data_IF_897286657551
#
_entry.id   IF_897286657551
#
_cell.length_a   1.000
_cell.length_b   1.000
_cell.length_c   1.000
_cell.angle_alpha   90.00
_cell.angle_beta   90.00
_cell.angle_gamma   90.00
#
_symmetry.space_group_name_H-M   'P 1'
#
loop_
_entity.id
_entity.type
_entity.pdbx_description
1 polymer ?
#
# COMPACT_ATOMS: atom_id res chain seq x y z
N UNK A 1 -45.56 9.57 -55.25
CA UNK A 1 -45.07 8.27 -54.54
C UNK A 1 -45.65 8.64 -53.17
N UNK A 2 -46.50 7.99 -52.87
CA UNK A 2 -46.38 8.00 -51.09
C UNK A 2 -45.15 7.26 -50.10
N UNK A 3 -44.72 7.69 -49.09
CA UNK A 3 -43.83 6.92 -48.56
C UNK A 3 -44.88 6.03 -47.22
N UNK A 4 -43.81 5.05 -46.93
CA UNK A 4 -44.91 4.34 -46.15
C UNK A 4 -44.48 4.99 -44.74
N UNK A 5 -43.77 5.60 -44.73
CA UNK A 5 -43.58 6.04 -43.01
C UNK A 5 -44.75 7.15 -42.95
N UNK A 6 -45.71 7.86 -43.83
CA UNK A 6 -46.69 8.68 -43.86
C UNK A 6 -47.78 7.62 -43.31
N UNK A 7 -48.24 6.64 -43.76
CA UNK A 7 -49.26 5.23 -43.63
C UNK A 7 -49.06 5.24 -42.60
N UNK A 8 -48.18 4.17 -41.50
CA UNK A 8 -48.25 3.76 -40.30
C UNK A 8 -47.72 4.75 -39.14
N UNK A 9 -48.79 4.51 -38.08
CA UNK A 9 -48.80 5.36 -36.69
C UNK A 9 -47.88 5.18 -36.28
N UNK A 10 -47.02 6.87 -35.62
CA UNK A 10 -45.99 7.08 -34.99
C UNK A 10 -45.52 5.92 -33.85
N UNK A 11 -44.29 4.97 -34.12
CA UNK A 11 -44.10 4.05 -32.90
C UNK A 11 -44.61 4.95 -31.44
N UNK A 12 -45.20 3.44 -30.51
CA UNK A 12 -45.06 4.51 -28.95
C UNK A 12 -43.84 3.67 -28.14
N UNK A 13 -43.26 3.14 -28.82
CA UNK A 13 -42.00 2.31 -27.99
C UNK A 13 -41.01 2.97 -27.87
N UNK A 14 -40.52 3.44 -26.27
CA UNK A 14 -39.08 3.79 -26.25
C UNK A 14 -38.34 3.13 -26.83
N UNK A 15 -37.23 3.88 -28.00
CA UNK A 15 -36.16 3.18 -28.20
C UNK A 15 -34.95 3.54 -27.24
N UNK A 16 -34.51 2.42 -26.65
CA UNK A 16 -33.72 2.43 -25.48
C UNK A 16 -32.29 2.69 -26.14
N UNK A 17 -32.46 2.77 -27.26
CA UNK A 17 -30.48 3.48 -27.92
C UNK A 17 -29.94 3.64 -26.81
N UNK A 18 -29.00 2.82 -25.89
CA UNK A 18 -28.11 2.79 -25.03
C UNK A 18 -26.94 3.56 -25.03
N UNK A 19 -26.55 4.45 -26.73
CA UNK A 19 -25.43 4.93 -26.94
C UNK A 19 -26.10 6.37 -27.52
N UNK A 20 -27.26 6.80 -27.09
CA UNK A 20 -27.28 7.93 -27.66
C UNK A 20 -27.89 9.02 -26.42
N UNK A 21 -27.85 8.48 -25.22
CA UNK A 21 -27.69 9.31 -23.80
C UNK A 21 -26.09 10.14 -23.62
N UNK A 22 -24.98 9.52 -23.89
CA UNK A 22 -23.88 10.35 -23.86
C UNK A 22 -23.91 11.16 -24.71
N UNK A 23 -24.56 11.50 -25.77
CA UNK A 23 -24.16 12.75 -26.42
C UNK A 23 -24.92 14.03 -26.35
N UNK A 24 -26.19 13.48 -25.88
CA UNK A 24 -27.36 14.83 -25.71
C UNK A 24 -26.74 15.97 -24.17
N UNK A 25 -26.11 15.04 -23.38
CA UNK A 25 -25.69 15.67 -22.26
C UNK A 25 -24.46 16.72 -21.84
N UNK A 26 -24.17 17.20 -23.06
CA UNK A 26 -22.62 18.49 -22.91
C UNK A 26 -23.75 19.47 -24.06
N UNK A 27 -24.48 20.31 -22.78
CA UNK A 27 -25.13 21.60 -23.17
C UNK A 27 -23.91 22.05 -21.97
N UNK A 28 -23.43 23.16 -22.06
CA UNK A 28 -22.30 23.81 -21.73
C UNK A 28 -22.67 24.68 -20.79
N UNK A 29 -22.42 23.93 -19.19
CA UNK A 29 -22.36 24.77 -17.93
C UNK A 29 -20.53 25.64 -17.99
N UNK A 30 -21.04 27.05 -17.49
CA UNK A 30 -19.57 27.96 -17.40
C UNK A 30 -18.64 27.15 -16.79
N UNK A 31 -17.49 26.98 -16.68
CA UNK A 31 -16.03 26.75 -16.16
C UNK A 31 -16.23 27.60 -14.63
N UNK A 32 -17.52 26.86 -13.82
CA UNK A 32 -17.22 27.00 -12.61
C UNK A 32 -15.93 26.51 -11.79
N UNK A 33 -14.91 26.71 -11.46
CA UNK A 33 -13.79 26.28 -10.63
C UNK A 33 -14.06 26.77 -9.80
N UNK A 34 -15.16 25.95 -8.76
CA UNK A 34 -14.99 25.65 -7.90
C UNK A 34 -13.89 25.18 -6.98
N UNK A 35 -13.23 25.84 -6.22
CA UNK A 35 -12.79 25.05 -5.29
C UNK A 35 -13.34 23.85 -4.88
N UNK A 36 -12.36 22.42 -5.22
CA UNK A 36 -13.42 21.57 -4.17
C UNK A 36 -12.99 21.17 -3.00
N UNK A 37 -13.60 22.38 -2.18
CA UNK A 37 -13.66 22.30 -0.88
C UNK A 37 -14.60 20.65 -0.43
N UNK A 38 -13.68 19.85 0.38
CA UNK A 38 -14.47 18.97 1.10
C UNK A 38 -15.78 19.71 2.03
N UNK A 39 -17.06 19.31 1.48
CA UNK A 39 -17.48 19.18 2.08
C UNK A 39 -18.12 19.61 3.76
N UNK A 40 -18.93 20.29 4.65
CA UNK A 40 -18.50 20.29 5.96
C UNK A 40 -18.75 18.98 6.52
N UNK A 41 -18.61 18.22 7.81
CA UNK A 41 -19.20 17.00 8.39
C UNK A 41 -20.28 16.94 8.41
N UNK A 42 -21.61 15.99 7.87
CA UNK A 42 -22.37 16.06 8.12
C UNK A 42 -23.49 16.27 7.13
N UNK A 43 -22.93 16.98 5.82
CA UNK A 43 -23.00 17.74 4.61
C UNK A 43 -23.02 17.21 3.51
N UNK A 44 -21.77 15.81 3.71
CA UNK A 44 -21.50 14.76 3.14
C UNK A 44 -22.41 13.55 2.13
N UNK A 45 -23.58 13.69 2.56
CA UNK A 45 -24.92 13.35 2.28
C UNK A 45 -24.94 13.25 0.70
N UNK A 46 -24.40 11.82 0.02
CA UNK A 46 -24.09 11.96 -2.09
C UNK A 46 -22.86 12.22 -2.24
N UNK A 47 -22.35 12.65 -1.51
CA UNK A 47 -20.57 13.68 -1.94
C UNK A 47 -19.69 12.10 -2.08
N UNK A 48 -18.96 11.82 -2.55
CA UNK A 48 -18.43 10.77 -2.75
C UNK A 48 -16.57 10.89 -3.14
N UNK A 49 -15.51 11.32 -2.73
CA UNK A 49 -13.94 11.61 -3.15
C UNK A 49 -14.07 10.70 -4.41
N UNK A 50 -13.39 10.88 -5.31
CA UNK A 50 -13.06 10.52 -6.21
C UNK A 50 -11.59 10.36 -6.72
N UNK A 51 -11.11 11.67 -6.54
CA UNK A 51 -9.79 11.79 -7.12
C UNK A 51 -9.21 12.00 -5.59
N UNK A 52 -7.45 12.02 -5.78
CA UNK A 52 -6.86 12.13 -4.43
C UNK A 52 -6.93 13.78 -3.93
N UNK A 53 -7.07 14.75 -5.03
CA UNK A 53 -7.30 15.76 -4.74
C UNK A 53 -8.63 16.22 -3.74
N UNK A 54 -9.66 15.49 -4.11
CA UNK A 54 -11.13 15.62 -2.84
C UNK A 54 -10.96 15.29 -2.05
N UNK A 55 -10.38 14.86 -1.24
CA UNK A 55 -10.05 14.63 0.07
C UNK A 55 -8.96 16.35 0.78
N UNK A 56 -8.49 17.14 -0.55
CA UNK A 56 -7.79 18.11 0.22
C UNK A 56 -6.98 18.30 1.63
N UNK A 57 -6.11 17.50 1.59
CA UNK A 57 -5.28 17.47 2.91
C UNK A 57 -5.73 16.85 3.91
N UNK A 58 -7.01 16.16 3.92
CA UNK A 58 -7.87 15.35 4.99
C UNK A 58 -8.08 13.87 4.73
N UNK A 59 -8.09 13.00 5.99
CA UNK A 59 -8.01 11.78 6.05
C UNK A 59 -9.59 11.20 5.35
N UNK A 60 -9.85 9.92 5.26
CA UNK A 60 -10.47 9.24 4.92
C UNK A 60 -12.09 9.56 5.68
N UNK A 61 -13.21 9.93 5.19
CA UNK A 61 -14.78 10.09 5.70
C UNK A 61 -14.99 8.84 6.10
N UNK A 62 -15.69 8.31 7.46
CA UNK A 62 -16.12 7.56 8.05
C UNK A 62 -17.43 7.18 7.45
N UNK A 63 -18.28 8.63 7.70
CA UNK A 63 -19.54 8.61 7.06
C UNK A 63 -19.84 8.50 5.27
N UNK A 64 -18.85 7.96 4.75
CA UNK A 64 -18.83 7.24 3.32
C UNK A 64 -18.81 6.30 3.37
N UNK A 65 -19.82 5.35 2.79
CA UNK A 65 -19.50 4.05 2.88
C UNK A 65 -18.99 3.27 1.69
N UNK A 66 -17.78 4.02 1.03
CA UNK A 66 -17.50 3.39 0.05
C UNK A 66 -15.73 3.85 0.87
N UNK A 67 -14.80 2.68 0.12
CA UNK A 67 -13.35 2.47 0.19
C UNK A 67 -12.54 3.85 -0.36
N UNK A 68 -12.22 4.37 0.65
CA UNK A 68 -11.33 5.87 0.21
C UNK A 68 -9.57 5.59 0.58
N UNK A 69 -8.73 5.80 -0.18
CA UNK A 69 -7.23 6.11 -0.21
C UNK A 69 -6.46 6.75 -0.36
N UNK A 70 -7.02 8.13 0.46
CA UNK A 70 -6.21 9.59 0.55
C UNK A 70 -4.63 9.17 0.65
N UNK A 71 -3.67 9.76 -0.02
CA UNK A 71 -2.35 9.47 -0.85
C UNK A 71 -2.22 8.29 -1.25
N UNK A 72 -3.13 7.31 -1.66
CA UNK A 72 -3.20 5.99 -1.85
C UNK A 72 -2.36 4.84 -0.77
N UNK A 73 -3.10 5.45 0.38
CA UNK A 73 -2.56 4.43 1.62
C UNK A 73 -3.52 3.36 2.11
N UNK A 74 -2.89 2.71 2.06
CA UNK A 74 -4.19 0.91 2.26
C UNK A 74 -4.90 0.29 1.04
N UNK A 75 -4.42 0.92 -0.36
CA UNK A 75 -4.80 0.47 -1.76
C UNK A 75 -3.92 -0.82 -1.84
N UNK A 76 -4.69 -2.23 -2.00
CA UNK A 76 -3.67 -3.38 -2.21
C UNK A 76 -2.81 -3.48 -3.50
N UNK A 77 -1.75 -3.44 -3.70
CA UNK A 77 -0.72 -3.74 -5.20
C UNK A 77 -0.08 -2.81 -5.11
N UNK A 78 0.32 -2.04 -3.93
CA UNK A 78 1.86 -1.27 -3.97
C UNK A 78 2.89 -2.45 -2.90
N UNK A 79 3.97 -3.03 -3.79
CA UNK A 79 4.80 -3.55 -2.94
C UNK A 79 5.66 -2.80 -2.16
N UNK A 80 5.80 -2.52 -1.02
CA UNK A 80 6.29 -1.96 -0.25
C UNK A 80 8.00 -2.62 0.51
N UNK A 81 9.05 -2.90 -0.34
CA UNK A 81 10.41 -3.49 0.26
C UNK A 81 10.97 -2.59 1.18
N UNK A 82 10.65 -3.14 2.48
CA UNK A 82 10.58 -2.48 3.74
C UNK A 82 12.39 -2.77 4.37
N UNK A 83 13.18 -1.29 3.48
CA UNK A 83 14.39 -1.33 4.41
C UNK A 83 14.90 -0.57 5.57
N UNK A 84 13.56 -0.54 5.98
CA UNK A 84 13.78 0.23 7.46
C UNK A 84 14.45 0.42 8.62
N UNK A 85 14.98 -1.24 9.25
CA UNK A 85 16.14 -1.41 9.73
C UNK A 85 17.68 -1.23 9.49
N UNK A 86 17.72 -1.30 8.15
CA UNK A 86 19.45 -1.03 7.85
C UNK A 86 19.23 0.23 7.59
N UNK A 87 20.69 -0.20 8.43
CA UNK A 87 21.51 2.21 8.41
C UNK A 87 22.10 1.96 7.38
N UNK A 88 22.07 3.44 6.80
CA UNK A 88 22.69 3.73 5.47
C UNK A 88 23.31 5.09 5.98
N UNK A 89 24.31 5.14 6.22
CA UNK A 89 25.29 6.67 6.16
C UNK A 89 24.98 7.21 4.70
N UNK A 90 23.91 8.54 4.38
CA UNK A 90 24.19 9.32 3.26
C UNK A 90 23.97 10.47 3.53
N UNK A 91 23.69 10.62 4.76
CA UNK A 91 23.93 12.87 5.23
C UNK A 91 24.92 13.02 5.49
N UNK A 92 25.29 14.28 5.06
CA UNK A 92 26.32 14.95 5.77
C UNK A 92 27.20 15.20 7.12
N UNK A 93 25.64 14.93 7.90
CA UNK A 93 25.68 14.77 9.56
C UNK A 93 26.70 13.65 9.49
N UNK A 94 26.26 12.46 8.78
CA UNK A 94 27.20 11.23 9.01
C UNK A 94 28.45 11.53 8.72
N UNK A 95 29.17 11.99 8.19
CA UNK A 95 30.52 12.33 7.74
C UNK A 95 31.24 13.75 8.44
N UNK A 96 30.75 14.48 9.65
CA UNK A 96 31.45 14.79 10.21
C UNK A 96 31.64 14.23 11.53
N UNK A 97 33.25 14.33 12.39
CA UNK A 97 33.38 14.01 13.23
C UNK A 97 32.38 14.37 14.64
N UNK A 98 32.56 12.95 15.13
CA UNK A 98 31.84 12.57 16.76
C UNK A 98 32.88 12.81 17.74
N UNK A 99 32.62 14.30 18.19
CA UNK A 99 33.74 15.30 19.46
C UNK A 99 33.42 13.83 20.42
N UNK A 100 34.59 12.98 20.76
CA UNK A 100 34.42 12.29 22.15
C UNK A 100 34.84 13.26 23.05
N UNK A 101 34.35 13.73 24.06
CA UNK A 101 34.68 14.43 25.27
C UNK A 101 35.56 14.31 26.23
N UNK A 102 35.11 13.43 26.82
CA UNK A 102 35.44 12.34 27.82
C UNK A 102 35.91 11.14 27.47
N UNK A 103 37.32 11.18 28.10
CA UNK A 103 38.00 9.42 27.85
C UNK A 103 36.76 8.15 28.83
N UNK A 104 36.01 8.68 29.84
CA UNK A 104 35.18 7.73 30.23
C UNK A 104 33.66 7.69 29.84
N UNK A 105 33.43 7.94 28.65
CA UNK A 105 32.08 8.03 27.89
C UNK A 105 31.40 6.72 27.83
N UNK A 106 30.05 6.30 28.60
CA UNK A 106 29.58 5.77 29.21
C UNK A 106 28.80 5.06 27.97
N UNK A 107 29.07 5.94 26.79
CA UNK A 107 28.20 4.96 25.39
C UNK A 107 29.22 4.29 24.37
N UNK A 108 30.66 4.63 24.87
CA UNK A 108 31.73 3.72 23.84
C UNK A 108 32.32 2.97 25.03
N UNK A 109 31.53 2.30 25.93
CA UNK A 109 32.45 1.15 26.85
C UNK A 109 31.95 -0.24 25.89
N UNK A 110 32.47 -0.69 26.52
CA UNK A 110 31.97 -2.40 25.56
C UNK A 110 31.50 -2.47 26.45
N UNK A 111 30.36 -3.56 26.14
CA UNK A 111 29.13 -4.26 26.35
C UNK A 111 29.20 -5.37 27.36
N UNK A 112 28.51 -4.88 28.95
CA UNK A 112 28.93 -6.07 29.71
C UNK A 112 29.28 -7.33 29.57
N UNK A 113 30.20 -8.29 30.34
CA UNK A 113 30.61 -9.73 30.40
C UNK A 113 29.42 -10.58 30.26
N UNK A 114 28.22 -10.41 31.05
CA UNK A 114 27.14 -10.92 30.94
C UNK A 114 26.34 -10.94 29.63
N UNK A 115 26.07 -9.94 28.75
CA UNK A 115 25.51 -9.57 27.33
C UNK A 115 26.58 -10.46 26.57
N UNK A 116 27.83 -10.09 26.62
CA UNK A 116 28.59 -10.86 25.64
C UNK A 116 28.70 -12.54 25.72
N UNK A 117 28.25 -12.71 26.94
CA UNK A 117 28.50 -14.69 27.01
C UNK A 117 26.84 -14.79 26.21
N UNK A 118 25.65 -14.02 26.84
CA UNK A 118 24.25 -14.13 25.98
C UNK A 118 24.22 -14.22 24.58
N UNK A 119 25.36 -13.18 24.15
CA UNK A 119 25.23 -13.10 22.89
C UNK A 119 26.07 -14.37 21.46
N UNK A 120 27.04 -14.54 22.74
CA UNK A 120 28.06 -15.55 22.27
C UNK A 120 27.35 -17.15 21.90
N UNK A 121 26.36 -17.30 22.99
CA UNK A 121 25.73 -18.74 23.43
C UNK A 121 24.74 -18.72 22.46
N UNK A 122 24.01 -17.48 22.18
CA UNK A 122 23.12 -17.44 20.88
C UNK A 122 23.40 -17.49 19.22
N UNK A 123 24.65 -16.89 19.18
CA UNK A 123 25.27 -16.94 18.07
C UNK A 123 25.71 -18.36 17.45
N UNK A 124 26.72 -19.00 18.90
CA UNK A 124 26.97 -20.69 18.77
C UNK A 124 25.69 -21.28 18.26
N UNK A 125 24.91 -21.53 19.39
CA UNK A 125 23.26 -22.19 19.16
C UNK A 125 22.77 -21.57 17.53
N UNK A 126 22.76 -20.90 16.60
CA UNK A 126 22.35 -20.31 15.51
C UNK A 126 23.42 -21.15 14.42
N UNK A 127 24.52 -20.85 14.50
CA UNK A 127 25.68 -21.25 14.04
C UNK A 127 25.51 -23.05 13.74
N UNK A 128 25.48 -23.89 15.06
CA UNK A 128 25.36 -25.18 15.24
C UNK A 128 24.33 -25.53 14.84
N UNK A 129 22.84 -25.21 14.95
CA UNK A 129 21.63 -25.24 13.94
C UNK A 129 21.75 -25.17 12.31
N UNK A 130 22.53 -23.91 11.91
CA UNK A 130 22.86 -24.04 10.29
C UNK A 130 24.27 -24.95 9.83
N UNK A 131 24.85 -25.52 10.99
CA UNK A 131 25.70 -26.50 10.93
C UNK A 131 25.60 -28.18 10.90
N UNK A 132 24.19 -27.77 11.46
CA UNK A 132 23.91 -29.62 11.45
C UNK A 132 22.46 -29.69 10.87
N UNK A 133 21.83 -28.48 10.19
CA UNK A 133 21.02 -28.26 9.16
C UNK A 133 22.38 -29.05 7.90
N UNK A 134 23.40 -28.59 7.39
CA UNK A 134 23.98 -29.03 6.51
C UNK A 134 24.36 -30.14 6.60
N UNK A 135 24.93 -30.42 7.64
CA UNK A 135 25.46 -31.90 8.10
C UNK A 135 24.38 -32.91 7.63
N UNK A 136 23.06 -32.61 7.87
CA UNK A 136 21.63 -33.47 7.69
C UNK A 136 21.81 -34.14 6.19
N UNK A 137 21.50 -32.56 5.30
CA UNK A 137 21.41 -32.56 3.91
C UNK A 137 22.57 -33.42 3.49
N UNK A 138 23.73 -34.00 4.05
CA UNK A 138 24.85 -34.23 3.38
C UNK A 138 24.75 -36.49 3.81
N UNK A 139 23.92 -36.44 5.09
CA UNK A 139 24.24 -37.55 5.37
C UNK A 139 23.40 -38.47 4.71
N UNK A 140 23.80 -39.67 3.84
CA UNK A 140 22.83 -40.40 3.19
C UNK A 140 21.08 -40.72 3.59
N UNK A 141 20.66 -40.62 2.84
CA UNK A 141 19.05 -40.83 3.37
C UNK A 141 18.62 -42.32 3.73
N UNK A 142 18.44 -43.01 4.87
CA UNK A 142 17.28 -44.14 4.71
C UNK A 142 16.58 -44.29 3.81
N UNK A 143 16.53 -45.44 2.82
CA UNK A 143 16.01 -46.00 1.58
C UNK A 143 13.80 -46.02 2.32
N UNK A 144 12.77 -45.52 2.02
CA UNK A 144 11.48 -45.56 3.15
C UNK A 144 11.24 -47.21 2.38
N UNK A 145 10.58 -47.83 3.82
CA UNK A 145 9.98 -49.14 3.08
C UNK A 145 9.15 -49.32 2.40
N UNK A 146 9.25 -49.93 1.35
CA UNK A 146 8.25 -50.32 0.32
C UNK A 146 6.87 -50.63 1.23
N UNK A 147 5.77 -50.17 1.29
CA UNK A 147 4.42 -49.84 1.45
C UNK A 147 3.81 -51.92 0.75
N UNK A 148 3.74 -52.65 1.77
CA UNK A 148 3.40 -54.05 1.24
C UNK A 148 2.09 -54.03 1.24
N UNK A 149 1.37 -54.10 -0.27
CA UNK A 149 -0.51 -54.05 -0.18
C UNK A 149 -0.78 -55.47 -0.37
#
# INVERSE_FOLDING_TARGET
MASLSSLLPAPTQQVWDRDDERKAKRVGSALVVSQTSVPPYGQRKGWVPRAEEDFGDGGAFPEIHVAQYPLGMGARGKESTSNALAIIYSKLTDLLPSEVLAEDDPTLQKPDDEDIQDITEKTKLALEKLTNAKISAAMPVKAAPKAVS
#
